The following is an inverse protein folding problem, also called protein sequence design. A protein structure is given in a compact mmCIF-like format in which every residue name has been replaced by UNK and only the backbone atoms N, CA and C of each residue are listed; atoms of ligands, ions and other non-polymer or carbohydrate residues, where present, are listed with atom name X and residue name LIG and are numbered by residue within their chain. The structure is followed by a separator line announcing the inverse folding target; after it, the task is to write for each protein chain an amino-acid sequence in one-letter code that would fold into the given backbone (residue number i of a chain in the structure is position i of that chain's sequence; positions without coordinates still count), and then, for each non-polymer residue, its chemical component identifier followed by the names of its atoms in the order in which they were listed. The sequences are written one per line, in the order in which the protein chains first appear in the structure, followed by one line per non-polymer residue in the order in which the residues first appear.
data_IF_997996004148
#
_entry.id   IF_997996004148
#
_cell.length_a   1.000
_cell.length_b   1.000
_cell.length_c   1.000
_cell.angle_alpha   90.00
_cell.angle_beta   90.00
_cell.angle_gamma   90.00
#
_symmetry.space_group_name_H-M   'P 1'
#
loop_
_entity.id
_entity.type
_entity.pdbx_description
1 polymer ?
#
# COMPACT_ATOMS: atom_id res chain seq x y z
N UNK A 1 -20.52 14.14 4.71
CA UNK A 1 -20.10 14.21 3.92
C UNK A 1 -20.24 12.57 3.33
N UNK A 2 -20.22 12.34 1.91
CA UNK A 2 -20.66 10.68 1.70
C UNK A 2 -19.64 11.15 0.14
N UNK A 3 -19.16 9.62 0.02
CA UNK A 3 -18.49 9.53 -1.33
C UNK A 3 -18.79 7.89 -1.43
N UNK A 4 -18.80 7.84 -2.87
CA UNK A 4 -18.72 6.05 -3.05
C UNK A 4 -17.44 5.82 -3.37
N UNK A 5 -17.28 4.47 -2.78
CA UNK A 5 -15.63 3.48 -2.50
C UNK A 5 -16.47 1.97 -2.70
N UNK A 6 -15.76 1.53 -3.62
CA UNK A 6 -16.19 0.03 -3.70
C UNK A 6 -17.21 -0.70 -3.47
N UNK A 7 -18.31 0.27 -4.37
CA UNK A 7 -19.87 -0.02 -4.23
C UNK A 7 -20.63 0.38 -3.28
N UNK A 8 -20.24 0.48 -2.05
CA UNK A 8 -20.73 1.22 -1.11
C UNK A 8 -20.47 2.66 -0.66
N UNK A 9 -21.54 3.14 -0.48
CA UNK A 9 -21.53 4.61 0.23
C UNK A 9 -20.80 4.48 1.63
N UNK A 10 -20.02 5.29 1.65
CA UNK A 10 -19.18 5.91 3.08
C UNK A 10 -19.48 6.66 3.42
N UNK A 11 -20.42 7.12 4.51
CA UNK A 11 -20.93 8.50 5.30
C UNK A 11 -20.93 7.79 6.54
N UNK A 12 -20.81 9.04 7.57
CA UNK A 12 -21.23 8.63 8.95
C UNK A 12 -22.43 8.58 9.27
N UNK A 13 -23.50 8.89 8.51
CA UNK A 13 -25.13 8.27 8.29
C UNK A 13 -25.14 7.11 8.73
N UNK A 14 -24.50 6.73 7.48
CA UNK A 14 -24.57 5.28 6.59
C UNK A 14 -23.99 4.20 7.57
N UNK A 15 -22.37 4.02 7.95
CA UNK A 15 -21.55 3.40 8.32
C UNK A 15 -20.93 4.14 9.43
N UNK A 16 -21.98 4.94 10.60
CA UNK A 16 -21.08 5.64 12.34
C UNK A 16 -20.06 5.68 11.89
N UNK A 17 -20.00 6.53 12.94
CA UNK A 17 -18.94 7.55 13.47
C UNK A 17 -17.10 6.81 13.36
N UNK A 18 -17.60 5.76 13.88
CA UNK A 18 -16.15 4.90 14.50
C UNK A 18 -15.67 4.13 12.66
N UNK A 19 -16.51 3.75 12.33
CA UNK A 19 -15.93 3.27 11.00
C UNK A 19 -15.74 4.05 10.00
N UNK A 20 -16.24 4.91 10.14
CA UNK A 20 -15.84 6.15 9.08
C UNK A 20 -14.39 6.60 9.45
N UNK A 21 -14.09 6.93 10.93
CA UNK A 21 -12.73 7.34 11.00
C UNK A 21 -11.66 6.49 10.92
N UNK A 22 -12.50 4.69 11.09
CA UNK A 22 -11.29 3.55 11.42
C UNK A 22 -11.16 3.24 9.74
N UNK A 23 -12.12 3.73 8.43
CA UNK A 23 -11.87 3.42 7.20
C UNK A 23 -10.37 4.28 6.53
N UNK A 24 -10.51 5.66 7.27
CA UNK A 24 -9.30 6.37 6.75
C UNK A 24 -8.03 6.06 7.56
N UNK A 25 -8.37 5.32 8.87
CA UNK A 25 -6.74 5.00 9.59
C UNK A 25 -6.60 3.90 8.88
N UNK A 26 -7.70 2.90 8.50
CA UNK A 26 -7.16 1.80 7.66
C UNK A 26 -6.01 2.02 6.58
N UNK A 27 -6.67 2.82 5.49
CA UNK A 27 -5.94 3.51 4.57
C UNK A 27 -4.57 4.29 4.48
N UNK A 28 -4.64 4.84 5.28
CA UNK A 28 -3.19 5.45 5.89
C UNK A 28 -2.52 4.47 6.49
N UNK A 29 -2.77 3.81 7.60
CA UNK A 29 -1.60 2.63 7.55
C UNK A 29 -0.99 1.77 6.55
N UNK A 30 -2.26 0.97 5.73
CA UNK A 30 -1.64 0.00 4.65
C UNK A 30 -0.71 1.03 3.89
N UNK A 31 -0.93 2.42 3.36
CA UNK A 31 0.08 3.50 2.42
C UNK A 31 1.28 3.23 3.65
N UNK A 32 1.32 3.47 4.63
CA UNK A 32 2.17 3.94 5.60
C UNK A 32 3.09 2.66 5.66
N UNK A 33 2.95 1.47 6.08
CA UNK A 33 3.54 0.34 5.97
C UNK A 33 3.76 0.10 4.62
N UNK A 34 3.27 0.09 3.59
CA UNK A 34 3.75 -0.69 2.10
C UNK A 34 4.77 0.84 2.01
N UNK A 35 4.85 1.83 2.30
CA UNK A 35 5.78 2.70 2.42
C UNK A 35 7.21 2.19 2.84
N UNK A 36 6.91 1.97 4.09
CA UNK A 36 8.51 1.62 5.24
C UNK A 36 8.32 0.06 4.53
N UNK A 37 7.89 -0.69 3.81
CA UNK A 37 8.28 -2.08 3.43
C UNK A 37 9.29 -1.52 2.25
N UNK A 38 8.88 -0.73 1.19
CA UNK A 38 9.54 -0.56 0.21
C UNK A 38 10.35 0.03 0.02
N UNK A 39 11.18 1.33 1.45
CA UNK A 39 11.95 1.68 1.53
C UNK A 39 13.16 0.41 1.97
N UNK A 40 12.59 -0.36 2.86
CA UNK A 40 13.50 -1.40 3.97
C UNK A 40 13.73 -2.29 3.03
N UNK A 41 13.19 -2.43 1.60
CA UNK A 41 13.35 -3.53 0.50
C UNK A 41 14.20 -3.23 0.02
N UNK A 42 14.35 -2.16 -0.47
CA UNK A 42 15.50 -1.10 -1.59
C UNK A 42 16.58 -1.15 -1.05
N UNK A 43 16.68 -1.19 0.54
CA UNK A 43 18.01 -0.91 1.83
C UNK A 43 18.64 -2.13 1.44
N UNK A 44 17.83 -3.58 1.51
CA UNK A 44 18.01 -4.81 1.47
C UNK A 44 18.85 -5.21 0.13
N UNK A 45 18.29 -4.65 -1.18
CA UNK A 45 18.39 -5.19 -1.95
C UNK A 45 20.00 -4.41 -2.58
N UNK A 46 20.43 -2.89 -2.09
CA UNK A 46 21.34 -2.28 -2.18
C UNK A 46 22.57 -3.54 -1.15
N UNK A 47 22.28 -3.35 0.03
CA UNK A 47 22.83 -4.48 0.83
C UNK A 47 23.61 -5.63 0.10
N UNK A 48 22.70 -6.35 -0.90
CA UNK A 48 23.44 -7.10 -1.51
C UNK A 48 24.13 -6.91 -2.98
N UNK A 49 24.13 -5.78 -3.05
CA UNK A 49 25.16 -5.39 -3.86
C UNK A 49 24.82 -5.57 -5.67
N UNK A 50 23.32 -5.86 -5.64
CA UNK A 50 22.16 -5.93 -6.77
C UNK A 50 22.67 -4.63 -7.81
N UNK A 51 22.45 -4.72 -9.07
CA UNK A 51 22.76 -3.86 -10.21
C UNK A 51 21.27 -2.94 -10.00
N UNK A 52 21.57 -1.66 -10.21
CA UNK A 52 20.93 -0.54 -9.81
C UNK A 52 19.40 -0.51 -10.77
N UNK A 53 19.79 -1.18 -12.20
CA UNK A 53 19.01 -1.41 -12.79
C UNK A 53 17.94 -2.60 -12.58
N UNK A 54 18.45 -3.61 -11.93
CA UNK A 54 17.91 -4.59 -11.55
C UNK A 54 16.94 -4.15 -10.44
N UNK A 55 17.40 -3.85 -9.41
CA UNK A 55 16.35 -3.06 -8.34
C UNK A 55 15.52 -2.16 -8.69
N UNK A 56 15.67 -1.20 -9.63
CA UNK A 56 14.25 -0.55 -10.00
C UNK A 56 13.23 -1.11 -11.21
N UNK A 57 13.84 -3.00 -11.58
CA UNK A 57 12.29 -3.69 -12.06
C UNK A 57 11.76 -4.65 -10.96
N UNK A 58 12.66 -5.35 -10.49
CA UNK A 58 12.72 -6.36 -9.17
C UNK A 58 12.24 -5.29 -7.54
N UNK A 59 12.12 -4.51 -7.44
CA UNK A 59 11.27 -4.19 -6.09
C UNK A 59 10.00 -3.51 -6.34
N UNK A 60 9.25 -2.75 -7.54
CA UNK A 60 8.36 -2.51 -7.18
C UNK A 60 7.55 -3.95 -7.75
N UNK A 61 8.06 -4.83 -8.49
CA UNK A 61 7.28 -5.75 -8.95
C UNK A 61 7.39 -6.55 -7.79
N UNK A 62 7.98 -7.35 -7.23
CA UNK A 62 7.89 -8.22 -5.74
C UNK A 62 6.81 -7.50 -4.94
N UNK A 63 7.10 -6.21 -4.98
CA UNK A 63 5.88 -5.30 -3.73
C UNK A 63 4.70 -5.48 -4.10
N UNK A 64 4.36 -4.96 -5.27
CA UNK A 64 2.98 -5.48 -6.60
C UNK A 64 2.54 -6.15 -5.97
N UNK A 65 3.17 -7.58 -6.13
CA UNK A 65 2.75 -8.92 -5.80
C UNK A 65 2.16 -9.01 -4.63
N UNK A 66 2.54 -8.60 -3.60
CA UNK A 66 2.86 -8.50 -2.14
C UNK A 66 1.28 -8.40 -2.12
N UNK A 67 1.34 -6.53 -2.31
CA UNK A 67 -0.27 -5.75 -2.12
C UNK A 67 -1.28 -6.58 -2.79
N UNK A 68 -1.40 -7.32 -3.62
CA UNK A 68 -2.14 -8.21 -4.74
C UNK A 68 -2.61 -9.34 -3.50
N UNK A 69 -1.43 -10.42 -3.31
CA UNK A 69 -1.55 -11.22 -2.20
C UNK A 69 -2.23 -10.62 -1.15
N UNK A 70 -2.05 -9.70 -0.57
CA UNK A 70 -2.22 -8.85 1.26
C UNK A 70 -4.07 -9.03 0.60
N UNK A 71 -4.48 -8.20 -0.77
CA UNK A 71 -5.83 -7.71 -0.55
C UNK A 71 -6.57 -9.50 -1.35
N UNK A 72 -5.73 -10.38 -1.76
CA UNK A 72 -6.52 -11.42 -2.05
C UNK A 72 -6.89 -12.42 -0.83
N UNK A 73 -5.27 -12.60 0.64
CA UNK A 73 -6.33 -12.65 1.86
C UNK A 73 -6.99 -11.82 2.24
N UNK A 74 -7.11 -10.88 2.52
CA UNK A 74 -8.11 -10.06 2.93
C UNK A 74 -9.43 -10.19 2.26
N UNK A 75 -9.54 -10.82 1.22
CA UNK A 75 -11.10 -11.46 0.65
C UNK A 75 -11.66 -12.75 1.75
N UNK A 76 -10.72 -13.30 2.04
CA UNK A 76 -11.39 -14.73 2.92
C UNK A 76 -12.14 -13.94 4.57
N UNK A 77 -11.67 -12.77 4.65
CA UNK A 77 -12.05 -12.58 5.70
C UNK A 77 -13.02 -11.84 5.35
N UNK A 78 -14.66 -11.88 6.29
CA UNK A 78 -16.59 -11.44 6.73
C UNK A 78 -15.69 -9.92 6.67
N UNK A 79 -16.96 -9.42 5.90
CA UNK A 79 -16.95 -7.95 5.80
C UNK A 79 -15.94 -7.28 5.37
N UNK A 80 -15.28 -7.75 4.15
CA UNK A 80 -14.29 -7.26 3.36
C UNK A 80 -14.54 -7.79 2.15
N UNK A 81 -14.40 -6.62 1.18
CA UNK A 81 -15.03 -6.69 0.37
C UNK A 81 -13.62 -6.40 -0.63
N UNK A 82 -12.76 -7.04 -1.66
CA UNK A 82 -10.90 -6.93 -1.70
C UNK A 82 -11.51 -5.85 -3.02
N UNK A 83 -10.62 -4.51 -3.12
CA UNK A 83 -10.85 -3.23 -3.90
C UNK A 83 -9.51 -3.28 -4.77
N UNK A 84 -9.60 -2.99 -6.12
CA UNK A 84 -8.50 -2.63 -6.79
C UNK A 84 -8.10 -1.69 -6.42
N UNK A 85 -8.92 -0.13 -6.10
CA UNK A 85 -8.45 0.78 -5.63
C UNK A 85 -7.56 0.82 -4.11
N UNK A 86 -7.74 -0.74 -3.66
CA UNK A 86 -6.67 -0.86 -2.30
C UNK A 86 -5.67 -1.28 -2.67
N UNK A 87 -4.96 -1.89 -3.45
CA UNK A 87 -4.02 -2.41 -4.31
C UNK A 87 -3.15 -1.31 -4.72
N UNK A 88 -4.14 -0.38 -5.86
CA UNK A 88 -3.85 0.78 -6.11
C UNK A 88 -3.13 1.81 -4.93
N UNK A 89 -3.45 2.13 -3.75
CA UNK A 89 -3.23 2.88 -2.28
C UNK A 89 -1.82 1.91 -2.10
N UNK A 90 -1.66 0.90 -1.85
CA UNK A 90 -0.98 0.31 -1.49
C UNK A 90 0.75 0.24 -2.46
N UNK A 91 0.54 0.04 -3.73
CA UNK A 91 0.99 0.30 -4.95
C UNK A 91 1.98 1.84 -4.78
N UNK A 92 0.94 2.79 -4.63
CA UNK A 92 1.24 4.17 -4.16
C UNK A 92 2.38 4.13 -3.11
N UNK A 93 2.10 3.28 -2.03
CA UNK A 93 2.99 3.08 -0.79
C UNK A 93 4.22 3.04 -1.03
N UNK A 94 4.48 2.02 -1.56
CA UNK A 94 5.40 1.52 -2.15
C UNK A 94 6.40 2.17 -2.93
N UNK A 95 6.05 2.73 -3.63
CA UNK A 95 6.69 3.82 -4.93
C UNK A 95 7.32 4.72 -4.22
N UNK A 96 6.31 5.09 -3.09
CA UNK A 96 7.21 6.68 -2.33
C UNK A 96 7.94 6.39 -1.51
N UNK A 97 8.08 5.10 -0.46
CA UNK A 97 9.01 4.40 0.00
C UNK A 97 10.29 4.05 -0.98
N UNK A 98 10.18 3.87 -1.82
CA UNK A 98 10.98 3.33 -2.90
C UNK A 98 12.13 4.77 -3.00
N UNK A 99 11.18 5.64 -3.99
CA UNK A 99 11.42 7.22 -4.13
C UNK A 99 12.16 7.90 -3.20
N UNK A 100 11.44 8.21 -1.95
CA UNK A 100 11.84 8.87 -0.87
C UNK A 100 13.76 8.11 -0.32
N UNK A 101 13.67 6.96 -0.55
CA UNK A 101 14.79 6.12 0.64
C UNK A 101 16.13 6.63 -0.77
N UNK A 102 15.55 6.51 -2.18
CA UNK A 102 16.63 6.92 -3.33
C UNK A 102 16.87 7.94 -3.07
N UNK A 103 16.29 9.34 -3.07
CA UNK A 103 16.71 10.35 -2.79
C UNK A 103 17.35 10.41 -1.96
N UNK A 104 17.09 9.96 -0.39
CA UNK A 104 18.05 10.20 0.82
C UNK A 104 19.40 9.34 0.40
N UNK A 105 19.54 8.52 -0.12
CA UNK A 105 20.51 7.70 -0.15
C UNK A 105 21.76 8.65 -1.06
N UNK A 106 21.34 9.27 -2.37
CA UNK A 106 21.71 10.42 -3.26
C UNK A 106 22.32 11.53 -2.51
N UNK A 107 21.80 12.08 -1.57
CA UNK A 107 22.14 13.28 -0.41
C UNK A 107 23.24 12.75 0.38
#
# INVERSE_FOLDING_TARGET
MEFYYGGKIVSVEQSGYYNFIEFFFRKATHFSVYAIMGAIYILILHAFNMKKQLIWAVAPLTLIFFAISDEWHQSFTANRTPLVTDVMIDTLGICVGIIVTQLLKKA
#
